data_IF_086157653157
#
_entry.id   IF_086157653157
#
_cell.length_a   1.000
_cell.length_b   1.000
_cell.length_c   1.000
_cell.angle_alpha   90.00
_cell.angle_beta   90.00
_cell.angle_gamma   90.00
#
_symmetry.space_group_name_H-M   'P 1'
#
loop_
_entity.id
_entity.type
_entity.pdbx_description
1 polymer ?
#
# COMPACT_ATOMS: atom_id res chain seq x y z
N UNK A 1 21.19 -12.95 27.25
CA UNK A 1 21.39 -13.95 26.19
C UNK A 1 20.10 -14.49 25.49
N UNK A 2 18.75 -14.20 26.49
CA UNK A 2 17.32 -14.81 25.88
C UNK A 2 17.04 -13.38 25.00
N UNK A 3 17.08 -11.72 25.29
CA UNK A 3 17.05 -10.78 25.01
C UNK A 3 18.12 -10.38 24.05
N UNK A 4 19.22 -10.98 23.46
CA UNK A 4 19.95 -10.64 22.34
C UNK A 4 18.99 -11.62 20.71
N UNK A 5 18.66 -13.07 21.54
CA UNK A 5 18.12 -14.03 20.59
C UNK A 5 16.88 -13.25 20.61
N UNK A 6 16.17 -13.45 20.99
CA UNK A 6 14.51 -11.98 20.95
C UNK A 6 14.95 -11.55 20.14
N UNK A 7 15.60 -9.69 20.10
CA UNK A 7 15.81 -8.71 19.74
C UNK A 7 16.32 -9.06 18.30
N UNK A 8 16.99 -9.85 17.84
CA UNK A 8 17.48 -10.09 16.15
C UNK A 8 16.63 -11.45 15.96
N UNK A 9 15.79 -11.94 16.22
CA UNK A 9 14.71 -12.93 16.22
C UNK A 9 13.57 -11.56 15.52
N UNK A 10 13.00 -10.73 16.23
CA UNK A 10 12.73 -9.29 15.55
C UNK A 10 12.71 -8.74 14.46
N UNK A 11 13.54 -8.33 14.49
CA UNK A 11 13.91 -8.11 12.97
C UNK A 11 14.19 -9.13 12.06
N UNK A 12 14.36 -10.13 12.00
CA UNK A 12 14.24 -11.33 10.58
C UNK A 12 13.12 -11.51 10.56
N UNK A 13 11.83 -11.80 11.44
CA UNK A 13 11.28 -11.85 11.14
C UNK A 13 10.26 -10.41 10.36
N UNK A 14 10.68 -9.51 10.80
CA UNK A 14 9.97 -8.24 9.61
C UNK A 14 10.58 -8.16 8.32
N UNK A 15 12.26 -8.41 8.46
CA UNK A 15 12.68 -8.99 7.14
C UNK A 15 11.89 -10.03 6.54
N UNK A 16 11.60 -10.89 6.68
CA UNK A 16 10.40 -12.02 6.14
C UNK A 16 9.50 -10.99 5.94
N UNK A 17 8.75 -10.55 6.54
CA UNK A 17 7.23 -10.29 6.28
C UNK A 17 7.75 -9.03 5.22
N UNK A 18 8.83 -8.45 4.94
CA UNK A 18 8.99 -7.24 4.14
C UNK A 18 8.86 -8.13 2.55
N UNK A 19 10.12 -9.28 2.98
CA UNK A 19 9.76 -10.17 1.55
C UNK A 19 8.54 -10.31 1.02
N UNK A 20 7.68 -10.69 1.75
CA UNK A 20 6.02 -11.73 1.65
C UNK A 20 5.05 -10.30 0.90
N UNK A 21 5.55 -9.05 1.54
CA UNK A 21 4.28 -8.06 0.90
C UNK A 21 5.30 -7.47 0.00
N UNK A 22 6.28 -7.61 -0.46
CA UNK A 22 7.42 -7.10 -1.90
C UNK A 22 6.72 -8.18 -2.73
N UNK A 23 6.82 -9.45 -2.62
CA UNK A 23 5.91 -10.68 -3.14
C UNK A 23 4.74 -10.72 -3.71
N UNK A 24 3.83 -10.46 -2.68
CA UNK A 24 2.27 -9.66 -3.28
C UNK A 24 1.86 -8.52 -3.77
N UNK A 25 2.97 -7.43 -4.26
CA UNK A 25 3.31 -6.63 -4.39
C UNK A 25 3.07 -6.68 -5.97
N UNK A 26 4.44 -7.55 -6.10
CA UNK A 26 5.07 -7.82 -7.75
C UNK A 26 3.49 -8.74 -8.67
N UNK A 27 2.90 -9.88 -7.58
CA UNK A 27 2.34 -10.44 -7.79
C UNK A 27 0.61 -9.30 -8.61
N UNK A 28 0.06 -8.63 -7.87
CA UNK A 28 -0.67 -7.41 -7.45
C UNK A 28 -0.44 -6.91 -8.60
N UNK A 29 0.88 -6.44 -9.09
CA UNK A 29 1.22 -5.71 -10.50
C UNK A 29 1.24 -6.27 -11.39
N UNK A 30 1.22 -7.42 -11.39
CA UNK A 30 1.14 -8.67 -12.63
C UNK A 30 -0.51 -8.83 -12.79
N UNK A 31 -1.21 -9.29 -11.87
CA UNK A 31 -2.41 -9.21 -12.03
C UNK A 31 -3.02 -7.67 -12.79
N UNK A 32 -2.76 -6.37 -12.38
CA UNK A 32 -3.25 -5.21 -12.52
C UNK A 32 -2.56 -4.96 -13.95
N UNK A 33 -1.83 -5.34 -14.34
CA UNK A 33 -0.90 -5.46 -15.75
C UNK A 33 -1.99 -5.95 -17.21
N UNK A 34 -2.46 -7.31 -16.83
CA UNK A 34 -3.39 -8.38 -17.11
C UNK A 34 -4.57 -7.92 -17.19
N UNK A 35 -5.16 -7.27 -16.14
CA UNK A 35 -6.60 -6.69 -16.09
C UNK A 35 -6.73 -5.69 -17.29
N UNK A 36 -5.66 -4.78 -16.62
CA UNK A 36 -5.47 -3.16 -17.70
C UNK A 36 -4.93 -3.58 -18.96
N UNK A 37 -4.71 -4.65 -19.49
CA UNK A 37 -4.68 -5.06 -20.94
C UNK A 37 -5.75 -5.05 -21.70
N UNK A 38 -6.91 -6.22 -20.78
CA UNK A 38 -8.30 -6.05 -21.33
C UNK A 38 -9.13 -5.24 -21.15
N UNK A 39 -9.01 -4.43 -20.17
CA UNK A 39 -9.90 -3.00 -20.24
C UNK A 39 -8.77 -1.68 -21.47
N UNK A 40 -7.61 -1.87 -21.85
CA UNK A 40 -7.42 -1.12 -22.91
C UNK A 40 -8.14 -1.38 -24.22
N UNK A 41 -8.39 -2.81 -24.52
CA UNK A 41 -8.41 -3.59 -25.55
C UNK A 41 -10.44 -3.69 -25.73
N UNK A 42 -10.68 -3.54 -24.80
CA UNK A 42 -12.48 -3.26 -24.61
C UNK A 42 -12.84 -2.31 -25.05
N UNK A 43 -12.12 -1.31 -24.39
CA UNK A 43 -12.57 0.24 -24.92
C UNK A 43 -12.09 0.31 -25.96
N UNK A 44 -10.77 0.48 -26.77
CA UNK A 44 -10.61 0.37 -28.01
C UNK A 44 -11.60 0.02 -28.73
N UNK A 45 -11.83 -1.48 -28.51
CA UNK A 45 -13.31 -1.74 -29.20
C UNK A 45 -14.34 -0.82 -29.26
N UNK A 46 -14.91 -0.54 -27.58
CA UNK A 46 -16.10 0.23 -27.64
C UNK A 46 -15.78 1.57 -28.16
N UNK A 47 -14.38 2.51 -28.62
CA UNK A 47 -14.42 3.40 -29.00
C UNK A 47 -14.55 3.26 -30.98
N UNK A 48 -13.62 2.42 -31.17
CA UNK A 48 -13.86 2.13 -32.68
C UNK A 48 -15.08 1.76 -33.22
N UNK A 49 -16.05 0.95 -32.59
CA UNK A 49 -17.30 0.68 -32.93
C UNK A 49 -18.32 2.24 -32.67
N UNK A 50 -18.28 2.95 -31.66
CA UNK A 50 -19.08 3.71 -31.41
C UNK A 50 -18.54 5.27 -32.33
N UNK A 51 -17.64 5.53 -32.85
CA UNK A 51 -17.04 6.19 -33.71
C UNK A 51 -17.73 5.68 -35.32
N UNK A 52 -17.45 4.55 -36.14
CA UNK A 52 -17.98 3.88 -37.34
C UNK A 52 -19.51 4.20 -37.08
N UNK A 53 -20.30 4.07 -35.92
CA UNK A 53 -21.59 4.31 -36.06
C UNK A 53 -21.91 5.36 -35.98
N UNK A 54 -21.22 6.28 -35.24
CA UNK A 54 -21.47 8.11 -35.76
C UNK A 54 -20.99 8.63 -36.93
N UNK A 55 -20.35 8.12 -37.59
CA UNK A 55 -19.94 8.18 -38.87
C UNK A 55 -21.13 7.87 -39.99
N UNK A 56 -21.77 6.70 -39.80
CA UNK A 56 -22.49 6.14 -40.43
C UNK A 56 -23.81 6.83 -40.14
N UNK A 57 -23.95 7.53 -39.39
CA UNK A 57 -25.18 8.23 -39.12
C UNK A 57 -24.93 9.86 -39.63
N UNK A 58 -23.82 10.48 -39.63
CA UNK A 58 -24.05 11.87 -40.40
C UNK A 58 -23.92 10.70 -42.26
N UNK A 59 -23.34 9.90 -42.35
CA UNK A 59 -23.59 9.66 -43.91
C UNK A 59 -24.91 9.37 -44.63
N UNK A 60 -25.89 8.52 -43.60
CA UNK A 60 -27.16 8.63 -43.44
C UNK A 60 -27.95 9.52 -43.62
N UNK A 61 -28.17 10.31 -43.04
CA UNK A 61 -28.63 11.69 -43.06
C UNK A 61 -28.09 12.56 -44.46
N UNK A 62 -27.05 12.32 -45.13
CA UNK A 62 -26.43 13.03 -46.25
C UNK A 62 -27.05 12.13 -47.12
N UNK A 63 -27.61 10.70 -47.52
CA UNK A 63 -27.89 10.09 -48.53
C UNK A 63 -29.37 10.48 -48.53
N UNK A 64 -30.45 10.12 -47.72
CA UNK A 64 -31.49 10.70 -47.65
C UNK A 64 -31.57 11.96 -48.32
N UNK A 65 -31.11 12.82 -47.64
CA UNK A 65 -30.75 14.19 -48.63
C UNK A 65 -30.69 14.24 -50.00
N UNK A 66 -29.86 13.78 -50.51
CA UNK A 66 -29.36 12.89 -52.13
C UNK A 66 -30.65 12.38 -52.75
N UNK A 67 -31.61 11.59 -51.99
CA UNK A 67 -32.88 11.34 -52.48
C UNK A 67 -31.92 9.01 -52.87
N UNK A 68 -31.38 9.15 -52.12
CA UNK A 68 -30.94 7.79 -52.15
C UNK A 68 -31.07 6.41 -51.52
N UNK A 69 -32.26 6.59 -51.36
CA UNK A 69 -32.75 5.65 -50.63
C UNK A 69 -32.44 4.22 -49.86
N UNK A 70 -31.93 3.39 -51.12
CA UNK A 70 -31.50 1.99 -50.94
C UNK A 70 -30.22 2.17 -50.16
N UNK A 71 -29.41 3.09 -50.62
CA UNK A 71 -28.28 3.21 -49.68
C UNK A 71 -28.21 3.83 -48.60
N UNK A 72 -28.84 4.64 -48.24
CA UNK A 72 -29.38 5.16 -47.01
C UNK A 72 -30.04 3.61 -46.22
N UNK A 73 -30.72 2.89 -46.30
CA UNK A 73 -31.01 1.84 -46.14
C UNK A 73 -30.18 0.81 -45.50
N UNK A 74 -28.98 0.27 -46.85
CA UNK A 74 -28.08 -0.10 -46.11
C UNK A 74 -26.91 0.04 -45.43
N UNK A 75 -26.96 1.64 -45.33
CA UNK A 75 -25.94 2.14 -44.25
C UNK A 75 -26.66 2.49 -42.67
N UNK A 76 -28.39 2.53 -42.89
CA UNK A 76 -28.66 2.11 -41.85
C UNK A 76 -28.54 0.66 -40.71
N UNK A 77 -28.87 -0.59 -41.93
CA UNK A 77 -28.28 -1.75 -41.16
C UNK A 77 -26.77 -2.00 -40.69
N UNK A 78 -25.89 -1.28 -41.45
CA UNK A 78 -24.37 -1.48 -41.27
C UNK A 78 -24.44 -0.42 -40.19
N UNK A 79 -24.93 0.74 -39.52
CA UNK A 79 -25.40 1.41 -38.61
C UNK A 79 -25.69 0.95 -37.01
N UNK A 80 -26.66 0.19 -37.05
CA UNK A 80 -27.63 -0.71 -36.15
C UNK A 80 -26.76 -1.94 -36.22
N UNK A 81 -25.75 -2.58 -36.43
CA UNK A 81 -24.91 -3.40 -35.99
C UNK A 81 -23.63 -2.53 -35.92
N UNK A 82 -22.93 -1.65 -36.00
CA UNK A 82 -21.99 -1.25 -35.36
C UNK A 82 -22.76 -0.58 -33.72
N UNK A 83 -23.71 0.07 -33.77
CA UNK A 83 -24.67 0.47 -32.50
C UNK A 83 -24.15 -0.48 -31.39
N UNK A 84 -24.91 -1.67 -32.22
CA UNK A 84 -24.83 -2.90 -31.12
C UNK A 84 -23.61 -3.66 -30.89
N UNK A 85 -22.92 -3.50 -31.70
CA UNK A 85 -21.62 -3.74 -31.04
C UNK A 85 -20.79 -3.22 -30.24
N UNK A 86 -21.01 -1.78 -30.84
CA UNK A 86 -20.45 -0.89 -29.71
C UNK A 86 -21.08 -0.86 -27.69
N UNK A 87 -21.94 -0.75 -27.92
CA UNK A 87 -23.07 -1.61 -26.80
C UNK A 87 -22.47 -2.50 -25.98
N UNK A 88 -22.31 -3.56 -26.78
CA UNK A 88 -21.95 -5.01 -26.33
C UNK A 88 -20.16 -4.70 -25.80
N UNK A 89 -19.37 -3.90 -26.27
CA UNK A 89 -18.29 -4.05 -25.75
C UNK A 89 -18.00 -2.87 -24.78
N UNK A 90 -19.02 -1.97 -24.75
CA UNK A 90 -19.23 -0.76 -23.47
C UNK A 90 -19.69 -1.36 -22.36
N UNK A 91 -20.44 -2.79 -22.37
CA UNK A 91 -21.20 -3.43 -21.18
C UNK A 91 -19.97 -4.66 -20.86
N UNK A 92 -18.91 -5.29 -21.99
CA UNK A 92 -18.03 -6.49 -21.44
C UNK A 92 -16.96 -5.23 -20.50
N UNK A 93 -16.77 -4.12 -21.14
CA UNK A 93 -15.71 -3.24 -20.42
C UNK A 93 -15.55 -2.76 -18.91
N UNK A 94 -16.93 -2.47 -18.95
CA UNK A 94 -17.48 -1.62 -17.17
C UNK A 94 -16.79 -2.43 -16.01
N UNK A 95 -16.70 -3.98 -15.78
CA UNK A 95 -16.50 -4.86 -14.88
C UNK A 95 -15.07 -4.65 -14.96
N UNK A 96 -14.17 -4.97 -16.07
CA UNK A 96 -12.73 -5.44 -15.56
C UNK A 96 -12.07 -3.95 -15.58
N UNK A 97 -12.85 -2.86 -16.04
CA UNK A 97 -12.14 -1.40 -15.82
C UNK A 97 -12.76 -0.95 -14.20
N UNK A 98 -13.65 -1.49 -13.31
CA UNK A 98 -14.05 -1.35 -12.18
C UNK A 98 -12.83 -2.49 -11.26
N UNK A 99 -12.70 -3.30 -11.53
CA UNK A 99 -11.56 -4.57 -11.11
C UNK A 99 -10.28 -3.62 -10.98
N UNK A 100 -9.47 -3.43 -12.12
CA UNK A 100 -8.42 -2.93 -12.14
C UNK A 100 -8.32 -1.41 -11.68
N UNK A 101 -9.09 -0.20 -11.42
CA UNK A 101 -9.48 0.74 -10.57
C UNK A 101 -8.66 -0.25 -9.29
N UNK A 102 -10.41 -1.55 -8.80
CA UNK A 102 -9.32 -1.90 -7.49
C UNK A 102 -7.98 -2.20 -6.60
N UNK A 103 -7.95 -2.86 -8.50
CA UNK A 103 -6.25 -3.48 -8.34
C UNK A 103 -5.47 -2.42 -7.97
N UNK A 104 -5.40 -2.03 -8.78
CA UNK A 104 -4.81 0.17 -8.19
C UNK A 104 -4.33 0.56 -7.24
N UNK A 105 -5.78 0.39 -6.37
CA UNK A 105 -6.33 1.44 -4.81
C UNK A 105 -5.27 0.54 -4.27
N UNK A 106 -5.35 -1.16 -4.43
CA UNK A 106 -4.97 -2.30 -3.49
C UNK A 106 -3.30 -1.75 -3.37
N UNK A 107 -2.73 -1.51 -4.75
CA UNK A 107 -1.69 -1.81 -4.92
C UNK A 107 -0.55 -0.48 -4.25
N UNK A 108 -1.99 0.93 -4.36
CA UNK A 108 -1.19 1.90 -3.70
C UNK A 108 -1.08 1.91 -1.76
N UNK A 109 -2.20 0.84 -1.18
CA UNK A 109 -2.12 0.59 -0.23
C UNK A 109 -0.74 -0.06 0.26
N UNK A 110 -0.87 -0.96 -0.26
CA UNK A 110 0.40 -2.12 0.08
C UNK A 110 1.84 -1.41 -0.25
N UNK A 111 1.81 -0.40 -1.34
CA UNK A 111 3.33 0.08 -1.28
C UNK A 111 3.25 1.07 0.10
N UNK A 112 2.39 2.06 0.57
CA UNK A 112 2.50 3.01 1.31
C UNK A 112 2.30 1.90 2.50
N UNK A 113 2.03 0.72 2.73
CA UNK A 113 2.24 -0.07 4.07
C UNK A 113 3.70 -1.07 3.96
N UNK A 114 3.89 -0.88 2.61
CA UNK A 114 5.54 -1.46 3.03
C UNK A 114 6.58 -0.70 3.07
N UNK A 115 6.43 0.99 2.80
CA UNK A 115 7.22 2.14 3.40
C UNK A 115 7.04 2.02 4.86
N UNK A 116 5.94 2.22 5.23
CA UNK A 116 6.15 2.52 7.02
C UNK A 116 6.65 1.36 7.83
N UNK A 117 6.27 -0.32 7.02
CA UNK A 117 7.51 -1.31 7.84
C UNK A 117 8.85 -1.17 7.19
N UNK A 118 8.96 -0.93 6.17
CA UNK A 118 10.32 -0.30 6.01
C UNK A 118 10.95 0.50 7.11
N UNK A 119 10.16 1.63 7.40
CA UNK A 119 10.87 3.07 8.23
C UNK A 119 10.46 1.98 9.83
N UNK A 120 9.96 1.39 10.20
CA UNK A 120 9.69 0.48 11.93
C UNK A 120 10.90 -0.25 12.05
N UNK A 121 11.44 -0.99 11.15
CA UNK A 121 12.38 -1.77 10.98
C UNK A 121 14.10 -1.28 11.12
N UNK A 122 14.12 -0.24 10.34
CA UNK A 122 15.22 0.83 11.06
C UNK A 122 15.37 1.45 11.70
N UNK A 123 13.70 1.72 12.22
CA UNK A 123 13.75 2.56 13.80
C UNK A 123 13.90 1.37 14.60
N UNK A 124 13.78 0.11 14.80
CA UNK A 124 14.17 -0.87 15.81
C UNK A 124 15.65 -1.49 15.49
N UNK A 125 16.09 -1.44 14.15
CA UNK A 125 17.59 -1.45 14.04
C UNK A 125 18.14 -0.58 14.96
N UNK A 126 18.00 0.89 15.00
CA UNK A 126 18.49 1.86 15.73
C UNK A 126 18.79 1.55 17.35
N UNK A 127 17.46 1.32 17.82
CA UNK A 127 17.03 0.63 19.05
C UNK A 127 18.13 -0.20 19.47
N UNK A 128 17.81 -1.49 18.83
CA UNK A 128 19.12 -2.71 18.69
C UNK A 128 20.13 -1.91 19.48
N UNK A 129 21.05 -1.38 18.09
CA UNK A 129 22.58 -0.82 18.08
C UNK A 129 22.51 -0.04 19.36
N UNK A 130 21.58 1.21 20.18
CA UNK A 130 21.69 1.92 21.47
C UNK A 130 21.88 1.16 22.47
N UNK A 131 20.86 -0.10 22.20
CA UNK A 131 20.74 -0.95 23.63
C UNK A 131 21.93 -2.27 23.94
N UNK A 132 22.50 -1.96 22.80
CA UNK A 132 24.11 -2.79 22.60
C UNK A 132 25.12 -2.18 23.03
N UNK A 133 24.87 -0.46 22.84
CA UNK A 133 26.04 0.60 22.71
C UNK A 133 25.93 0.75 24.59
N UNK A 134 24.85 1.12 25.00
CA UNK A 134 24.68 1.03 26.49
C UNK A 134 25.03 0.16 27.45
N UNK A 135 24.54 -1.47 26.58
CA UNK A 135 25.27 -2.88 27.89
C UNK A 135 26.96 -2.75 27.62
N UNK A 136 27.75 -1.96 27.02
CA UNK A 136 28.89 -1.88 26.28
C UNK A 136 29.52 -1.34 27.67
N UNK A 137 29.22 0.16 27.61
CA UNK A 137 29.19 1.39 28.25
C UNK A 137 28.83 0.85 29.76
N UNK A 138 27.88 0.29 30.00
CA UNK A 138 27.56 -0.42 31.55
C UNK A 138 28.68 -1.61 31.99
N UNK A 139 29.21 -1.99 30.97
CA UNK A 139 30.02 -3.28 31.33
C UNK A 139 31.61 -2.44 31.77
N UNK A 140 31.57 -1.68 30.82
CA UNK A 140 33.24 -0.25 31.31
C UNK A 140 32.98 0.18 31.94
N UNK A 141 32.18 0.83 32.69
CA UNK A 141 31.80 1.65 33.96
C UNK A 141 32.12 0.99 35.34
N UNK A 142 31.13 -0.59 35.15
CA UNK A 142 31.98 -1.51 36.72
C UNK A 142 32.93 -1.59 36.22
N UNK A 143 33.74 -2.11 35.23
CA UNK A 143 35.31 -1.63 35.84
C UNK A 143 35.99 -1.17 35.97
N UNK A 144 35.72 0.26 35.50
CA UNK A 144 36.50 1.79 35.94
C UNK A 144 35.77 1.77 37.55
N UNK A 145 34.88 1.31 37.82
CA UNK A 145 34.24 1.25 39.57
C UNK A 145 35.49 0.43 40.21
N UNK A 146 35.90 -0.52 39.63
CA UNK A 146 36.86 -1.71 39.95
C UNK A 146 38.20 -1.17 40.59
N UNK A 147 38.23 -0.10 39.61
CA UNK A 147 39.65 0.38 39.47
C UNK A 147 39.61 1.89 40.39
N UNK A 148 38.44 2.28 40.34
CA UNK A 148 38.23 3.80 41.55
C UNK A 148 38.74 3.74 42.60
N UNK A 149 38.36 2.36 43.16
CA UNK A 149 38.14 1.93 44.38
C UNK A 149 39.55 1.86 45.27
N UNK A 150 40.81 2.11 44.11
CA UNK A 150 41.95 2.38 44.52
C UNK A 150 42.75 3.91 44.45
N UNK A 151 41.99 4.85 44.54
CA UNK A 151 42.08 6.10 45.05
C UNK A 151 42.32 7.12 43.91
N UNK A 152 42.19 6.75 42.79
CA UNK A 152 42.36 7.91 41.56
C UNK A 152 41.05 8.96 41.34
N UNK A 153 41.67 9.83 41.66
CA UNK A 153 40.44 11.15 41.29
C UNK A 153 40.21 11.31 40.34
N UNK A 154 40.93 11.22 38.61
CA UNK A 154 41.02 11.24 37.72
C UNK A 154 39.87 9.97 36.81
N UNK A 155 39.80 8.84 37.20
CA UNK A 155 39.50 7.65 37.16
C UNK A 155 37.61 8.18 37.64
N UNK A 156 37.78 8.48 38.86
CA UNK A 156 36.35 9.06 39.52
C UNK A 156 35.73 9.90 39.01
N UNK A 157 36.51 11.12 38.37
CA UNK A 157 35.93 11.93 37.43
C UNK A 157 34.98 11.46 36.08
N UNK A 158 36.35 10.54 35.54
CA UNK A 158 35.66 10.08 33.96
C UNK A 158 34.74 9.23 34.52
N UNK A 159 34.37 8.72 35.17
CA UNK A 159 33.02 7.25 35.52
C UNK A 159 32.39 8.07 35.68
N UNK A 160 32.06 9.52 36.49
CA UNK A 160 30.81 10.33 36.79
C UNK A 160 30.62 11.04 35.37
N UNK A 161 31.78 11.49 34.32
CA UNK A 161 31.32 12.01 32.97
C UNK A 161 30.49 10.84 32.38
N UNK A 162 31.03 9.28 32.52
CA UNK A 162 30.48 8.69 31.74
C UNK A 162 29.08 8.02 32.12
N UNK A 163 28.91 7.87 33.62
CA UNK A 163 27.00 7.76 33.95
C UNK A 163 26.77 9.16 33.37
N UNK A 164 26.85 10.55 33.71
CA UNK A 164 26.55 11.50 32.90
C UNK A 164 25.34 11.36 31.49
N UNK A 165 26.21 10.85 30.80
CA UNK A 165 26.26 10.18 29.51
C UNK A 165 25.21 9.11 29.12
N UNK A 166 25.91 7.88 30.25
CA UNK A 166 24.50 7.08 29.58
C UNK A 166 22.98 7.52 30.43
N UNK A 167 22.84 8.36 30.97
CA UNK A 167 21.55 8.81 31.91
C UNK A 167 20.75 9.35 30.83
N UNK A 168 21.94 10.29 29.71
CA UNK A 168 21.32 11.13 28.72
C UNK A 168 20.74 10.33 27.87
N UNK A 169 21.35 8.93 27.06
CA UNK A 169 21.01 8.29 26.40
C UNK A 169 20.13 7.61 26.81
N UNK A 170 19.95 6.75 28.61
CA UNK A 170 18.65 6.17 28.75
C UNK A 170 17.34 7.20 28.34
N UNK A 171 17.61 8.44 28.85
CA UNK A 171 16.35 9.40 28.85
C UNK A 171 15.60 9.50 27.02
N UNK A 172 16.57 9.71 26.53
CA UNK A 172 16.70 9.47 25.17
C UNK A 172 15.90 8.10 24.70
N UNK A 173 16.52 7.21 24.67
CA UNK A 173 15.95 5.89 24.22
C UNK A 173 14.57 5.71 25.14
N UNK A 174 14.34 6.03 26.09
CA UNK A 174 12.67 5.98 26.52
C UNK A 174 11.92 6.83 25.93
N UNK A 175 12.27 8.16 25.38
CA UNK A 175 11.66 9.45 24.93
C UNK A 175 11.28 8.46 23.27
N UNK A 176 12.16 7.89 22.82
CA UNK A 176 12.17 7.11 21.49
C UNK A 176 11.56 6.29 21.66
N UNK A 177 11.23 5.06 22.71
CA UNK A 177 10.48 4.07 22.77
C UNK A 177 9.18 3.95 22.76
N UNK A 178 8.83 5.31 24.06
CA UNK A 178 7.49 5.90 24.07
C UNK A 178 6.70 6.66 22.88
N UNK A 179 7.26 7.14 22.12
CA UNK A 179 6.79 7.02 20.50
C UNK A 179 6.78 6.26 19.58
N UNK A 180 7.68 5.17 19.45
CA UNK A 180 7.53 4.38 19.00
C UNK A 180 5.83 3.44 19.03
N UNK A 181 5.91 3.62 20.57
CA UNK A 181 5.02 3.05 21.49
C UNK A 181 3.14 3.73 20.80
N UNK A 182 3.05 5.00 21.14
CA UNK A 182 2.34 5.53 20.71
C UNK A 182 1.86 5.61 19.30
N UNK A 183 2.82 5.82 18.27
CA UNK A 183 2.32 5.20 16.64
C UNK A 183 2.07 4.26 16.55
N UNK A 184 2.95 3.27 17.09
CA UNK A 184 2.47 1.62 16.85
C UNK A 184 0.53 1.61 17.40
N UNK A 185 0.13 2.25 18.44
CA UNK A 185 -0.95 2.37 18.52
C UNK A 185 -2.40 3.17 18.26
N UNK A 186 -1.19 4.30 17.58
CA UNK A 186 -2.22 5.09 16.81
C UNK A 186 -2.72 4.35 15.44
N UNK A 187 -1.50 3.97 15.05
CA UNK A 187 -1.55 3.41 13.43
C UNK A 187 -2.92 1.69 13.57
N UNK A 188 -2.56 1.12 14.98
CA UNK A 188 -3.72 0.13 15.09
C UNK A 188 -5.17 0.66 15.46
N UNK A 189 -5.13 1.81 16.20
CA UNK A 189 -6.12 2.50 16.26
C UNK A 189 -6.80 2.93 14.58
N UNK A 190 -6.41 3.45 13.69
CA UNK A 190 -6.26 3.84 12.47
C UNK A 190 -6.97 2.87 11.49
N UNK A 191 -6.06 1.43 11.96
CA UNK A 191 -6.58 0.16 11.14
C UNK A 191 -7.69 -0.31 11.50
N UNK A 192 -8.24 -0.14 12.72
CA UNK A 192 -9.57 -1.15 13.93
C UNK A 192 -10.89 0.31 12.93
N UNK A 193 -10.83 1.36 12.93
CA UNK A 193 -10.84 2.56 12.82
C UNK A 193 -11.90 2.20 11.12
N UNK A 194 -11.02 2.08 10.08
CA UNK A 194 -10.29 1.64 8.55
C UNK A 194 -11.87 0.44 8.66
N UNK A 195 -11.70 -0.45 9.18
CA UNK A 195 -12.04 -1.86 8.94
C UNK A 195 -13.61 -2.06 9.76
N UNK A 196 -13.61 -0.77 10.36
CA UNK A 196 -15.30 -1.23 11.21
C UNK A 196 -16.24 0.08 10.06
N UNK A 197 -15.24 0.77 9.50
CA UNK A 197 -16.03 1.34 9.03
C UNK A 197 -16.50 0.79 7.38
N UNK A 198 -15.24 -0.10 6.25
CA UNK A 198 -15.34 -1.14 5.82
C UNK A 198 -16.97 -1.95 6.01
N UNK A 199 -16.74 -2.33 7.14
CA UNK A 199 -17.85 -3.70 7.58
C UNK A 199 -19.31 -2.43 7.65
N UNK A 200 -19.25 -1.29 7.68
CA UNK A 200 -20.26 -0.30 7.87
C UNK A 200 -20.95 -0.10 6.36
N UNK A 201 -20.16 0.33 5.54
CA UNK A 201 -20.14 0.05 4.29
C UNK A 201 -20.56 -0.92 3.77
N UNK A 202 -20.25 -2.15 4.09
CA UNK A 202 -20.66 -3.36 3.30
C UNK A 202 -21.65 -3.76 3.89
N UNK A 203 -22.00 -3.54 5.07
CA UNK A 203 -23.93 -3.71 5.46
C UNK A 203 -24.81 -2.54 4.58
N UNK A 204 -24.30 -1.56 4.94
CA UNK A 204 -25.27 -0.34 4.21
C UNK A 204 -25.52 -0.50 2.57
N UNK A 205 -24.45 -0.96 2.05
CA UNK A 205 -24.38 -0.96 0.53
C UNK A 205 -24.71 -2.67 -0.10
N UNK A 206 -24.09 -3.67 0.73
CA UNK A 206 -25.06 -5.00 0.00
C UNK A 206 -26.38 -5.11 0.36
N UNK A 207 -27.42 -4.30 1.44
CA UNK A 207 -27.99 -4.35 1.95
C UNK A 207 -29.79 -3.89 1.08
N UNK A 208 -29.47 -3.19 -0.24
CA UNK A 208 -30.05 -2.59 -1.03
C UNK A 208 -30.24 -3.60 -2.06
N UNK A 209 -29.95 -4.96 -2.27
CA UNK A 209 -30.09 -5.58 -3.63
C UNK A 209 -31.01 -7.33 -3.15
N UNK A 210 -32.26 -7.23 -2.25
CA UNK A 210 -33.33 -8.04 -1.58
C UNK A 210 -34.25 -7.79 -1.20
N UNK A 211 -35.22 -6.30 -1.95
CA UNK A 211 -36.44 -6.38 -1.98
C UNK A 211 -37.10 -6.09 -3.00
N UNK A 212 -37.60 -7.15 -4.08
CA UNK A 212 -37.92 -6.65 -5.13
C UNK A 212 -38.24 -8.70 -5.85
N UNK A 213 -39.14 -9.26 -5.09
CA UNK A 213 -39.63 -10.73 -5.79
C UNK A 213 -41.27 -10.16 -6.46
#
# INVERSE_FOLDING_TARGET
IVDRALESNSVQVMDEYIRDVERSLEALEDSAATVGGTVKTLKRKYEEFAAAAEKLDRDIDTLIVKGKDDLAAAAQAEFNTKQQLSQEYYQQWQDPESEYKKLLDMRRKLESRLTAIKQQREQLRALIQLAEAKKVTTKTIKSLDGLAKVGDAEITSLTDQIRARLDREDARLDMATANLQEQVEEAVRGSEVEMQLEERRRRLLGGSGSSGG
#
